data_IF_480773500354
#
_entry.id   IF_480773500354
#
_cell.length_a   1.000
_cell.length_b   1.000
_cell.length_c   1.000
_cell.angle_alpha   90.00
_cell.angle_beta   90.00
_cell.angle_gamma   90.00
#
_symmetry.space_group_name_H-M   'P 1'
#
loop_
_entity.id
_entity.type
_entity.pdbx_description
1 polymer ?
#
# COMPACT_ATOMS: atom_id res chain seq x y z
N UNK A 1 10.19 13.49 12.19
CA UNK A 1 9.85 12.36 11.46
C UNK A 1 10.96 11.67 10.80
N UNK A 2 10.57 10.71 9.94
CA UNK A 2 11.30 9.67 9.64
C UNK A 2 11.50 10.02 8.56
N UNK A 3 13.04 10.49 7.62
CA UNK A 3 13.36 11.17 6.47
C UNK A 3 13.22 10.61 5.46
N UNK A 4 13.34 8.86 5.48
CA UNK A 4 13.20 7.69 4.87
C UNK A 4 12.37 6.42 4.47
N UNK A 5 10.86 7.37 5.01
CA UNK A 5 10.20 6.43 4.95
C UNK A 5 9.92 6.41 3.45
N UNK A 6 9.90 5.38 3.24
CA UNK A 6 9.27 4.95 1.82
C UNK A 6 7.68 3.86 1.87
N UNK A 7 6.94 4.35 0.77
CA UNK A 7 5.71 3.80 0.30
C UNK A 7 6.04 2.83 -0.84
N UNK A 8 5.71 1.80 -0.88
CA UNK A 8 5.93 0.27 -2.09
C UNK A 8 4.76 -0.41 -1.90
N UNK A 9 4.28 -0.74 -2.81
CA UNK A 9 3.63 -2.05 -3.39
C UNK A 9 4.12 -3.18 -3.95
N UNK A 10 3.61 -4.33 -3.92
CA UNK A 10 3.60 -5.70 -4.25
C UNK A 10 2.75 -6.65 -4.07
N UNK A 11 2.56 -7.97 -5.07
CA UNK A 11 1.15 -8.47 -4.96
C UNK A 11 1.57 -9.14 -3.94
N UNK A 12 2.19 -9.47 -3.27
CA UNK A 12 2.06 -10.23 -1.73
C UNK A 12 1.67 -9.43 -0.40
N UNK A 13 1.73 -8.26 -0.13
CA UNK A 13 2.18 -7.64 0.68
C UNK A 13 0.85 -6.69 0.48
N UNK A 14 0.49 -6.21 -0.62
CA UNK A 14 -0.14 -4.98 -1.19
C UNK A 14 0.55 -3.43 -1.04
N UNK A 15 0.44 -2.57 -0.71
CA UNK A 15 1.11 -1.84 -0.01
C UNK A 15 1.60 -1.56 1.42
N UNK A 16 2.58 -1.00 1.71
CA UNK A 16 4.01 -1.36 2.38
C UNK A 16 4.53 -0.17 2.60
N UNK A 17 5.29 0.13 4.09
CA UNK A 17 6.13 0.97 4.42
C UNK A 17 7.27 0.24 4.49
N UNK A 18 7.75 0.84 3.66
CA UNK A 18 9.65 0.76 4.03
C UNK A 18 10.34 1.74 4.81
N UNK A 19 10.95 0.90 6.10
CA UNK A 19 11.59 2.42 6.81
C UNK A 19 13.11 1.59 7.37
N UNK A 20 13.83 2.04 7.01
CA UNK A 20 15.39 1.96 6.91
C UNK A 20 15.90 1.56 8.58
N UNK A 21 17.01 0.82 8.39
CA UNK A 21 17.17 0.19 10.22
C UNK A 21 17.54 1.34 11.20
N UNK A 22 18.11 2.50 10.60
CA UNK A 22 18.18 3.81 11.28
C UNK A 22 17.43 4.52 12.00
N UNK A 23 16.08 4.03 11.46
CA UNK A 23 14.90 4.87 12.16
C UNK A 23 14.06 3.79 12.71
N UNK A 24 14.64 2.65 12.65
CA UNK A 24 13.56 1.77 13.52
C UNK A 24 12.84 2.27 14.69
N UNK A 25 13.60 2.70 15.71
CA UNK A 25 13.31 3.28 16.78
C UNK A 25 12.44 4.34 16.82
N UNK A 26 12.15 5.20 15.67
CA UNK A 26 11.00 6.09 15.68
C UNK A 26 9.95 5.88 14.55
N UNK A 27 9.91 4.51 14.87
CA UNK A 27 8.40 3.74 14.23
C UNK A 27 6.75 3.86 15.04
N UNK A 28 6.66 4.33 14.92
CA UNK A 28 5.16 3.88 15.78
C UNK A 28 4.66 2.73 16.04
N UNK A 29 3.89 2.31 16.94
CA UNK A 29 3.06 1.03 17.70
C UNK A 29 2.90 0.57 17.08
N UNK A 30 1.69 0.83 16.64
CA UNK A 30 0.45 0.97 15.30
C UNK A 30 0.90 0.50 14.21
N UNK A 31 2.26 0.39 13.95
CA UNK A 31 2.68 -0.31 12.10
C UNK A 31 2.79 -1.79 12.66
N UNK A 32 2.54 -2.27 11.95
CA UNK A 32 2.37 -4.01 12.43
C UNK A 32 3.53 -4.27 10.92
N UNK A 33 4.32 -5.09 11.81
CA UNK A 33 6.22 -5.45 11.25
C UNK A 33 5.49 -6.64 9.93
N UNK A 34 5.97 -6.75 8.81
CA UNK A 34 5.80 -7.94 7.90
C UNK A 34 6.95 -8.38 7.10
N UNK A 35 7.75 -7.61 7.19
CA UNK A 35 8.98 -8.28 6.57
C UNK A 35 9.85 -7.68 7.02
N UNK A 36 11.30 -8.51 7.05
CA UNK A 36 12.86 -7.95 8.25
C UNK A 36 13.56 -8.20 6.58
N UNK A 37 14.04 -7.11 6.01
CA UNK A 37 15.51 -7.04 5.04
C UNK A 37 16.89 -6.54 6.11
N UNK A 38 18.04 -7.06 5.22
CA UNK A 38 19.41 -6.68 5.78
C UNK A 38 19.39 -5.21 6.39
N UNK A 39 18.99 -4.39 5.38
CA UNK A 39 18.93 -2.89 5.73
C UNK A 39 17.98 -2.32 6.40
N UNK A 40 16.49 -2.79 6.25
CA UNK A 40 14.65 -2.21 6.09
C UNK A 40 14.35 -3.26 7.18
N UNK A 41 13.06 -2.71 7.54
CA UNK A 41 11.99 -3.06 8.09
C UNK A 41 10.43 -2.99 7.27
N UNK A 42 9.87 -3.72 6.50
CA UNK A 42 8.61 -3.51 6.28
C UNK A 42 7.38 -3.40 6.89
N UNK A 43 6.42 -2.48 7.42
CA UNK A 43 5.31 -2.60 8.13
C UNK A 43 4.13 -2.14 7.00
N UNK A 44 3.03 -2.35 7.50
CA UNK A 44 1.42 -1.74 7.17
C UNK A 44 1.04 -1.42 8.23
N UNK A 45 -0.17 -0.42 7.70
CA UNK A 45 -0.83 0.24 9.20
C UNK A 45 -2.50 0.24 8.27
N UNK A 46 -3.24 0.06 9.40
CA UNK A 46 -4.64 -0.18 8.96
C UNK A 46 -5.43 0.74 7.80
N UNK A 47 -4.57 2.20 8.21
CA UNK A 47 -5.44 2.88 6.91
C UNK A 47 -4.32 2.60 5.49
N UNK A 48 -3.48 2.04 5.75
CA UNK A 48 -2.48 1.51 4.15
C UNK A 48 -3.87 0.16 3.66
N UNK A 49 -4.64 -0.37 4.35
CA UNK A 49 -5.40 -1.24 4.00
C UNK A 49 -6.72 -0.57 3.30
N UNK A 50 -7.41 0.03 3.75
CA UNK A 50 -8.46 0.93 4.06
C UNK A 50 -8.09 1.93 2.41
N UNK A 51 -6.58 2.76 2.26
CA UNK A 51 -6.59 2.57 1.25
C UNK A 51 -6.44 1.73 -0.35
N UNK A 52 -5.82 0.85 0.21
CA UNK A 52 -5.87 -0.57 -0.96
C UNK A 52 -7.21 -0.76 -1.20
N UNK A 53 -8.11 -1.17 -0.34
CA UNK A 53 -9.51 -1.33 -0.28
C UNK A 53 -9.95 -0.46 -1.36
N UNK A 54 -10.43 0.69 -1.13
CA UNK A 54 -10.57 1.96 -2.36
C UNK A 54 -10.04 1.75 -3.36
N UNK A 55 -8.52 2.26 -3.25
CA UNK A 55 -7.92 1.82 -4.64
C UNK A 55 -8.73 0.26 -5.95
N UNK A 56 -8.52 -0.62 -5.01
CA UNK A 56 -9.63 -1.62 -5.89
C UNK A 56 -10.87 -1.40 -6.10
N UNK A 57 -11.57 -0.74 -5.28
CA UNK A 57 -12.84 -0.97 -5.92
C UNK A 57 -12.99 0.24 -6.71
N UNK A 58 -11.98 1.35 -6.75
CA UNK A 58 -12.26 2.18 -8.10
C UNK A 58 -11.65 1.76 -9.07
N UNK A 59 -10.98 1.09 -9.04
CA UNK A 59 -10.22 0.01 -10.09
C UNK A 59 -11.22 -0.62 -11.05
N UNK A 60 -12.06 -1.12 -10.21
CA UNK A 60 -13.01 -2.57 -10.08
C UNK A 60 -14.40 -1.56 -11.51
N UNK A 61 -14.93 -0.17 -10.27
CA UNK A 61 -15.55 0.49 -10.90
C UNK A 61 -15.21 1.29 -12.60
N UNK A 62 -13.66 1.42 -12.55
CA UNK A 62 -13.71 2.00 -13.80
C UNK A 62 -13.89 0.82 -14.75
N UNK A 63 -13.09 -0.41 -14.49
CA UNK A 63 -13.63 -1.35 -15.37
C UNK A 63 -14.52 -1.54 -16.15
N UNK A 64 -15.69 -1.44 -14.97
CA UNK A 64 -17.20 -1.94 -15.25
C UNK A 64 -17.62 -0.32 -16.25
N UNK A 65 -17.27 0.91 -15.83
CA UNK A 65 -17.76 2.03 -16.72
C UNK A 65 -16.92 1.94 -18.35
N UNK A 66 -15.77 1.50 -18.50
CA UNK A 66 -15.26 1.37 -19.42
C UNK A 66 -15.99 0.17 -20.52
N UNK A 67 -16.46 -0.85 -19.65
CA UNK A 67 -17.20 -1.74 -20.33
C UNK A 67 -18.63 -1.30 -20.38
N UNK A 68 -19.08 -0.92 -19.69
CA UNK A 68 -20.69 -0.01 -20.41
C UNK A 68 -20.28 1.06 -21.29
N UNK A 69 -19.74 1.71 -21.58
CA UNK A 69 -19.12 2.83 -22.55
C UNK A 69 -18.70 2.22 -23.56
N UNK A 70 -18.17 0.94 -23.97
CA UNK A 70 -17.62 0.09 -24.66
C UNK A 70 -18.93 -0.49 -25.62
N UNK A 71 -20.17 -1.14 -24.60
CA UNK A 71 -21.47 -1.66 -25.21
C UNK A 71 -21.63 -0.62 -26.06
N UNK A 72 -22.09 0.82 -25.27
CA UNK A 72 -23.22 1.65 -25.94
C UNK A 72 -22.75 1.81 -27.48
N UNK A 73 -21.32 2.05 -27.60
CA UNK A 73 -20.87 2.13 -28.57
C UNK A 73 -20.95 1.28 -30.12
N UNK A 74 -21.19 -0.17 -29.50
CA UNK A 74 -21.42 -1.21 -30.42
C UNK A 74 -23.11 -1.30 -30.70
#
# INVERSE_FOLDING_TARGET
>A
GISSLKISYNKVFGYYLEVSNVHKSSVPEHYIRKQTLVNAERYITAELKEFEEKILTAEERIGELEYELFQQLK
#
